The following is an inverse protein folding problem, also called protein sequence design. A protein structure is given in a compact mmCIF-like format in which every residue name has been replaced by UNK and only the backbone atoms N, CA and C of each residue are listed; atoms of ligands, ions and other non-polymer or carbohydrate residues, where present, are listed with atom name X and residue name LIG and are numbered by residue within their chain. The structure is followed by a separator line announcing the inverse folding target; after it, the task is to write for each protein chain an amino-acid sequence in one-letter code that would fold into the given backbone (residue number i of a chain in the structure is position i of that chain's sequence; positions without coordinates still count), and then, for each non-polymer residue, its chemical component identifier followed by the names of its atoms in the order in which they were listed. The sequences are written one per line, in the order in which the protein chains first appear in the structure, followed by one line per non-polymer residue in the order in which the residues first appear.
data_IF_640807003092
#
_entry.id   IF_640807003092
#
_cell.length_a   1.000
_cell.length_b   1.000
_cell.length_c   1.000
_cell.angle_alpha   90.00
_cell.angle_beta   90.00
_cell.angle_gamma   90.00
#
_symmetry.space_group_name_H-M   'P 1'
#
loop_
_entity.id
_entity.type
_entity.pdbx_description
1 polymer ?
#
# COMPACT_ATOMS: atom_id res chain seq x y z
N UNK A 1 16.04 -21.14 15.38
CA UNK A 1 14.60 -21.23 16.13
C UNK A 1 14.54 -21.08 17.51
N UNK A 2 13.80 -19.82 17.24
CA UNK A 2 13.30 -18.70 18.14
C UNK A 2 11.85 -19.53 18.73
N UNK A 3 10.85 -19.58 19.83
CA UNK A 3 10.04 -19.94 19.80
C UNK A 3 8.79 -18.38 19.43
N UNK A 4 8.71 -17.88 18.44
CA UNK A 4 7.66 -17.06 18.97
C UNK A 4 6.24 -17.30 19.87
N UNK A 5 5.68 -16.32 21.03
CA UNK A 5 5.22 -16.42 21.86
C UNK A 5 3.89 -15.65 21.35
N UNK A 6 2.98 -16.69 21.87
CA UNK A 6 1.68 -16.37 21.01
C UNK A 6 0.81 -15.13 22.20
N UNK A 7 0.47 -13.71 21.59
CA UNK A 7 -0.15 -12.90 21.99
C UNK A 7 -1.16 -13.20 21.47
N UNK A 8 -2.26 -13.56 22.44
CA UNK A 8 -3.81 -13.08 22.54
C UNK A 8 -3.52 -11.73 22.34
N UNK A 9 -4.28 -11.05 21.11
CA UNK A 9 -4.41 -9.69 21.44
C UNK A 9 -6.19 -9.16 21.81
N UNK A 10 -7.05 -9.04 22.62
CA UNK A 10 -8.14 -9.37 23.03
C UNK A 10 -7.91 -8.20 23.75
N UNK A 11 -8.52 -6.86 23.42
CA UNK A 11 -8.82 -5.79 24.25
C UNK A 11 -7.68 -5.29 24.70
N UNK A 12 -6.92 -3.93 24.12
CA UNK A 12 -6.19 -3.03 25.00
C UNK A 12 -6.29 -1.69 24.37
N UNK A 13 -7.73 -1.16 23.40
CA UNK A 13 -8.08 -0.06 23.30
C UNK A 13 -8.44 0.88 24.51
N UNK A 14 -7.25 2.11 24.72
CA UNK A 14 -7.52 2.80 25.84
C UNK A 14 -5.89 2.65 27.30
N UNK A 15 -5.86 3.90 27.21
CA UNK A 15 -4.79 4.19 28.48
C UNK A 15 -3.32 3.86 27.73
N UNK A 16 -2.71 4.92 27.16
CA UNK A 16 -1.39 5.15 27.83
C UNK A 16 -0.97 6.19 26.65
N UNK A 17 -1.86 7.35 27.10
CA UNK A 17 -1.11 8.85 26.80
C UNK A 17 0.24 8.96 27.77
N UNK A 18 1.05 9.68 27.24
CA UNK A 18 2.47 10.54 28.37
C UNK A 18 3.51 9.26 29.29
N UNK A 19 4.69 9.37 28.35
CA UNK A 19 5.64 9.99 28.93
C UNK A 19 6.96 9.90 28.44
N UNK A 20 7.61 11.23 28.39
CA UNK A 20 8.93 11.52 27.35
C UNK A 20 10.51 11.13 27.75
N UNK A 21 11.42 11.37 27.49
CA UNK A 21 12.44 11.67 27.80
C UNK A 21 13.30 10.92 28.00
N UNK A 22 14.49 9.99 27.34
CA UNK A 22 16.14 10.06 27.54
C UNK A 22 17.03 9.71 26.15
N UNK A 23 17.65 9.96 24.86
CA UNK A 23 19.21 10.32 25.08
C UNK A 23 20.09 9.00 25.08
N UNK A 24 20.61 8.80 23.91
CA UNK A 24 21.72 8.56 24.02
C UNK A 24 22.63 7.25 24.48
N UNK A 25 23.52 6.57 23.59
CA UNK A 25 24.85 6.05 23.93
C UNK A 25 24.92 5.41 22.89
N UNK A 26 26.31 5.28 22.25
CA UNK A 26 27.26 5.02 21.06
C UNK A 26 27.90 3.77 22.05
N UNK A 27 28.65 2.68 21.15
CA UNK A 27 29.21 1.93 21.27
C UNK A 27 29.74 0.77 20.37
N UNK A 28 30.82 1.30 19.69
CA UNK A 28 31.76 0.71 18.68
C UNK A 28 32.25 -0.03 19.75
N UNK A 29 32.44 -1.63 19.58
CA UNK A 29 33.86 -2.38 19.15
C UNK A 29 33.96 -3.02 18.25
N UNK A 30 35.15 -2.96 17.83
CA UNK A 30 35.93 -4.05 16.89
C UNK A 30 36.66 -4.67 18.00
N UNK A 31 36.81 -5.82 17.24
CA UNK A 31 38.48 -7.13 17.65
C UNK A 31 38.69 -7.35 16.15
N UNK A 32 39.61 -7.04 16.01
CA UNK A 32 40.87 -7.54 15.17
C UNK A 32 41.89 -8.53 15.62
N UNK A 33 42.11 -9.42 15.08
CA UNK A 33 43.61 -10.39 14.99
C UNK A 33 42.49 -12.03 14.71
N UNK A 34 43.50 -13.23 14.27
CA UNK A 34 45.36 -12.44 13.50
C UNK A 34 44.49 -13.78 12.57
N UNK A 35 45.95 -13.60 11.17
CA UNK A 35 46.87 -13.95 10.75
C UNK A 35 46.42 -15.58 9.84
N UNK A 36 46.76 -15.70 8.80
CA UNK A 36 47.73 -15.87 7.85
C UNK A 36 47.67 -17.31 7.32
N UNK A 37 47.45 -17.82 6.09
CA UNK A 37 47.81 -19.30 5.36
C UNK A 37 47.24 -18.98 3.93
N UNK A 38 48.66 -19.12 3.00
CA UNK A 38 48.64 -19.01 1.38
C UNK A 38 48.52 -19.74 0.75
N UNK A 39 47.78 -19.60 -0.60
CA UNK A 39 47.20 -20.06 -1.71
C UNK A 39 47.96 -21.98 -2.41
N UNK A 40 46.69 -22.31 -2.96
CA UNK A 40 46.68 -23.28 -3.83
C UNK A 40 45.21 -23.42 -4.62
N UNK A 41 45.78 -23.32 -5.38
CA UNK A 41 45.11 -23.27 -6.86
C UNK A 41 44.45 -25.25 -7.22
N UNK A 42 43.23 -24.66 -7.42
CA UNK A 42 42.94 -25.96 -8.09
C UNK A 42 41.66 -25.48 -9.20
N UNK A 43 41.90 -25.30 -10.60
CA UNK A 43 40.85 -25.14 -11.75
C UNK A 43 39.73 -25.87 -11.50
N UNK A 44 38.72 -25.71 -12.38
CA UNK A 44 37.58 -25.84 -12.55
C UNK A 44 36.58 -26.88 -12.62
N UNK A 45 35.20 -27.13 -12.34
CA UNK A 45 34.70 -28.41 -12.25
C UNK A 45 32.83 -26.83 -13.31
N UNK A 46 32.60 -27.17 -14.46
CA UNK A 46 31.88 -26.88 -15.19
C UNK A 46 30.63 -26.86 -14.62
N UNK A 47 29.68 -25.81 -14.50
CA UNK A 47 28.57 -25.56 -15.26
C UNK A 47 27.61 -26.77 -15.38
N UNK A 48 26.38 -26.40 -14.56
CA UNK A 48 24.87 -26.77 -15.03
C UNK A 48 23.70 -26.17 -14.06
N UNK A 49 23.42 -25.26 -14.78
CA UNK A 49 21.83 -24.90 -13.93
C UNK A 49 21.94 -23.41 -13.24
N UNK A 50 22.34 -22.31 -13.85
CA UNK A 50 21.99 -21.05 -13.70
C UNK A 50 21.06 -20.28 -15.04
N UNK A 51 19.77 -20.78 -14.56
CA UNK A 51 18.69 -20.02 -15.41
C UNK A 51 19.41 -18.61 -15.05
N UNK A 52 19.11 -17.67 -16.16
CA UNK A 52 19.57 -16.17 -16.47
C UNK A 52 18.45 -16.09 -15.52
N UNK A 53 18.46 -15.52 -14.64
CA UNK A 53 17.24 -14.37 -13.85
C UNK A 53 17.62 -13.25 -15.29
N UNK A 54 16.63 -12.92 -15.92
CA UNK A 54 16.90 -11.40 -16.63
C UNK A 54 17.21 -10.41 -15.42
N UNK A 55 18.65 -10.26 -15.79
CA UNK A 55 19.16 -8.84 -15.19
C UNK A 55 17.89 -7.75 -15.91
N UNK A 56 16.86 -7.44 -14.67
CA UNK A 56 16.36 -6.00 -15.17
C UNK A 56 17.12 -5.36 -15.25
N UNK A 57 17.30 -4.75 -16.86
CA UNK A 57 18.15 -3.78 -17.47
C UNK A 57 17.07 -2.42 -17.03
N UNK A 58 18.40 -1.97 -15.74
CA UNK A 58 18.06 -0.67 -15.39
C UNK A 58 17.64 0.83 -16.81
N UNK A 59 16.58 0.59 -16.74
CA UNK A 59 16.43 1.92 -18.05
C UNK A 59 17.39 3.52 -17.55
N UNK A 60 17.56 4.27 -18.13
CA UNK A 60 17.76 5.58 -18.10
C UNK A 60 16.58 6.38 -18.19
N UNK A 61 16.21 7.93 -17.15
CA UNK A 61 14.92 8.06 -17.55
C UNK A 61 14.58 8.91 -18.99
N UNK A 62 15.43 9.09 -19.88
CA UNK A 62 15.25 9.27 -21.29
C UNK A 62 14.54 7.79 -21.93
N UNK A 63 14.95 6.83 -21.45
CA UNK A 63 14.68 5.61 -21.84
C UNK A 63 13.35 4.89 -22.11
N UNK A 64 12.65 5.66 -20.81
CA UNK A 64 11.03 4.99 -20.65
C UNK A 64 10.35 5.18 -21.50
N UNK A 65 9.46 4.42 -22.08
CA UNK A 65 8.56 4.68 -22.57
C UNK A 65 7.46 4.77 -21.67
N UNK A 66 6.83 6.37 -22.69
CA UNK A 66 5.89 7.11 -21.77
C UNK A 66 4.67 7.40 -23.11
N UNK A 67 4.73 6.69 -24.05
CA UNK A 67 3.97 6.63 -25.02
C UNK A 67 2.45 6.86 -24.82
N UNK A 68 1.53 5.53 -23.65
CA UNK A 68 0.63 6.00 -22.76
C UNK A 68 0.04 7.41 -22.03
N UNK A 69 1.11 7.92 -21.86
CA UNK A 69 0.86 9.24 -20.97
C UNK A 69 0.36 10.70 -22.01
N UNK A 70 -0.54 11.38 -21.52
CA UNK A 70 -0.99 12.76 -22.28
C UNK A 70 0.08 13.37 -21.42
N UNK A 71 1.54 13.89 -21.73
CA UNK A 71 2.51 15.00 -21.28
C UNK A 71 3.13 15.08 -22.51
N UNK A 72 3.47 16.79 -22.63
CA UNK A 72 4.22 16.72 -23.32
C UNK A 72 5.79 17.17 -23.37
N UNK A 73 6.74 16.47 -24.26
CA UNK A 73 8.03 16.38 -24.46
C UNK A 73 8.52 17.54 -24.01
N UNK A 74 9.74 17.47 -23.48
CA UNK A 74 10.05 19.01 -23.23
C UNK A 74 10.10 19.72 -21.91
N UNK A 75 8.95 18.71 -20.98
CA UNK A 75 8.29 19.73 -19.92
C UNK A 75 8.83 19.38 -18.84
N UNK A 76 9.18 19.90 -17.60
CA UNK A 76 8.96 19.35 -15.93
C UNK A 76 7.75 18.36 -15.58
N UNK A 77 6.95 18.33 -15.98
CA UNK A 77 6.00 17.03 -16.17
C UNK A 77 6.76 16.05 -17.01
N UNK A 78 7.06 15.83 -18.12
CA UNK A 78 7.98 15.02 -18.23
C UNK A 78 8.82 14.31 -17.52
N UNK A 79 10.18 15.07 -16.87
CA UNK A 79 11.12 14.80 -16.17
C UNK A 79 10.53 13.70 -15.11
N UNK A 80 9.63 14.56 -14.51
CA UNK A 80 8.66 14.11 -13.15
C UNK A 80 8.60 12.95 -13.16
N UNK A 81 7.64 12.10 -14.37
CA UNK A 81 7.12 11.05 -14.78
C UNK A 81 8.53 9.99 -15.13
N UNK A 82 9.34 10.41 -15.94
CA UNK A 82 10.37 9.70 -15.99
C UNK A 82 11.21 9.14 -14.76
N UNK A 83 11.31 9.82 -13.97
CA UNK A 83 12.17 9.61 -12.90
C UNK A 83 11.10 8.84 -11.89
N UNK A 84 9.89 8.97 -11.97
CA UNK A 84 8.94 8.06 -10.83
C UNK A 84 9.54 6.69 -11.87
N UNK A 85 8.57 6.56 -13.19
CA UNK A 85 9.08 5.45 -13.84
C UNK A 85 10.58 4.42 -13.84
N UNK A 86 11.28 5.21 -13.62
CA UNK A 86 12.68 4.70 -13.60
C UNK A 86 12.73 3.95 -11.80
N UNK A 87 12.04 4.64 -11.04
CA UNK A 87 11.91 4.25 -9.81
C UNK A 87 10.49 2.95 -9.30
N UNK A 88 10.28 2.81 -10.39
CA UNK A 88 9.59 1.61 -10.65
C UNK A 88 10.05 0.26 -11.67
N UNK A 89 11.12 0.01 -12.01
CA UNK A 89 11.60 -0.72 -12.61
C UNK A 89 10.84 -2.49 -12.11
N UNK A 90 10.01 -2.73 -13.61
CA UNK A 90 9.28 -4.30 -13.30
C UNK A 90 8.35 -3.94 -12.92
N UNK A 91 7.86 -2.67 -12.42
CA UNK A 91 6.49 -2.18 -12.10
C UNK A 91 5.97 -1.40 -12.84
N UNK A 92 5.02 -1.70 -14.03
CA UNK A 92 4.55 -0.66 -14.84
C UNK A 92 3.16 -0.08 -13.57
N UNK A 93 2.96 1.33 -14.48
CA UNK A 93 1.74 1.81 -13.71
C UNK A 93 0.61 1.17 -14.06
N UNK A 94 0.16 0.91 -13.29
CA UNK A 94 -1.17 0.25 -13.79
C UNK A 94 -2.53 1.13 -14.62
N UNK A 95 -3.34 0.23 -14.94
CA UNK A 95 -3.94 0.97 -16.06
C UNK A 95 -4.69 2.81 -15.12
N UNK A 96 -5.29 2.32 -13.77
CA UNK A 96 -6.00 3.40 -13.51
C UNK A 96 -5.02 4.69 -12.54
N UNK A 97 -3.53 3.66 -12.46
CA UNK A 97 -2.68 5.00 -12.08
C UNK A 97 -2.83 6.01 -13.73
N UNK A 98 -2.38 5.24 -15.17
CA UNK A 98 -2.32 5.86 -15.83
C UNK A 98 -3.25 6.86 -15.98
N UNK A 99 -4.67 6.13 -16.04
CA UNK A 99 -5.61 6.95 -16.30
C UNK A 99 -5.86 8.07 -15.06
N UNK A 100 -5.60 8.23 -13.97
CA UNK A 100 -5.06 9.09 -12.91
C UNK A 100 -4.65 10.33 -13.23
N UNK A 101 -3.04 10.12 -13.81
CA UNK A 101 -2.08 10.81 -13.91
C UNK A 101 -2.43 11.66 -15.13
N UNK A 102 -3.26 11.43 -16.46
CA UNK A 102 -3.77 11.62 -17.69
C UNK A 102 -5.05 12.79 -17.22
N UNK A 103 -5.79 12.21 -16.64
CA UNK A 103 -6.75 13.35 -16.07
C UNK A 103 -6.66 14.39 -15.31
N UNK A 104 -5.34 14.23 -14.89
CA UNK A 104 -5.08 15.57 -13.62
C UNK A 104 -4.42 16.81 -14.60
N UNK A 105 -4.74 17.58 -14.22
CA UNK A 105 -4.38 18.78 -14.95
C UNK A 105 -2.42 19.07 -14.72
N UNK A 106 -2.61 20.06 -15.99
CA UNK A 106 -1.27 20.22 -16.74
C UNK A 106 -0.50 21.11 -15.26
N UNK A 107 -0.97 21.80 -14.68
CA UNK A 107 -0.45 22.90 -13.70
C UNK A 107 -0.34 21.77 -12.70
N UNK A 108 -0.97 20.72 -12.29
CA UNK A 108 -0.49 19.65 -11.19
C UNK A 108 0.63 18.73 -11.95
N UNK A 109 0.81 18.38 -12.86
CA UNK A 109 1.46 17.71 -13.55
C UNK A 109 3.20 18.18 -13.45
N UNK A 110 2.94 19.67 -12.70
CA UNK A 110 3.98 19.79 -12.52
C UNK A 110 5.04 20.09 -11.36
N UNK A 111 4.30 19.45 -10.34
CA UNK A 111 4.82 19.39 -8.99
C UNK A 111 5.33 17.94 -9.20
N UNK A 112 6.28 17.77 -7.98
CA UNK A 112 6.73 16.61 -7.24
C UNK A 112 5.81 16.01 -6.71
N UNK A 113 6.24 14.67 -5.83
CA UNK A 113 5.48 13.90 -5.22
C UNK A 113 5.28 14.84 -3.70
N UNK A 114 6.40 15.11 -3.50
CA UNK A 114 6.07 16.17 -2.25
C UNK A 114 5.77 17.54 -2.02
N UNK A 115 5.47 18.20 -3.02
CA UNK A 115 4.56 19.25 -3.56
C UNK A 115 3.35 19.21 -3.57
N UNK A 116 3.10 17.66 -4.56
CA UNK A 116 1.66 17.43 -4.36
C UNK A 116 1.01 17.27 -3.36
N UNK A 117 1.24 16.11 -2.38
CA UNK A 117 1.55 15.87 -1.03
C UNK A 117 1.16 17.24 -0.10
N UNK A 118 2.06 18.42 -0.02
CA UNK A 118 1.62 19.06 0.68
C UNK A 118 0.49 20.13 0.00
N UNK A 119 0.34 20.23 -0.89
CA UNK A 119 -0.82 21.22 -1.60
C UNK A 119 -1.93 19.51 -1.28
N UNK A 120 -1.95 18.56 -1.08
CA UNK A 120 -3.22 17.47 -0.60
C UNK A 120 -3.60 17.96 0.60
N UNK A 121 -2.81 17.82 1.66
CA UNK A 121 -2.81 18.44 2.95
C UNK A 121 -3.48 20.01 2.88
N UNK A 122 -2.97 20.88 2.51
CA UNK A 122 -3.86 22.02 2.70
C UNK A 122 -5.16 21.75 2.50
N UNK A 123 -5.55 21.00 0.99
CA UNK A 123 -7.12 21.36 0.41
C UNK A 123 -7.55 20.31 1.42
N UNK A 124 -7.30 19.08 1.72
CA UNK A 124 -7.74 18.27 2.95
C UNK A 124 -8.42 18.97 4.43
N UNK A 125 -7.22 20.19 4.88
CA UNK A 125 -7.38 20.52 5.71
C UNK A 125 -8.53 21.88 5.57
N UNK A 126 -8.68 22.21 4.84
CA UNK A 126 -10.03 23.56 4.69
C UNK A 126 -11.36 22.08 4.09
N UNK A 127 -11.39 21.02 3.83
CA UNK A 127 -12.21 20.05 3.84
C UNK A 127 -12.71 19.87 4.71
N UNK A 128 -11.85 19.34 5.88
CA UNK A 128 -12.12 19.07 7.31
C UNK A 128 -12.88 20.13 7.99
N UNK A 129 -12.56 21.08 8.32
CA UNK A 129 -12.45 22.07 8.57
C UNK A 129 -13.72 22.65 8.18
N UNK A 130 -14.23 22.75 6.79
CA UNK A 130 -15.78 22.82 6.16
C UNK A 130 -16.62 21.69 6.92
N UNK A 131 -15.82 20.45 6.60
CA UNK A 131 -17.13 19.21 7.51
C UNK A 131 -17.38 19.28 9.45
N UNK A 132 -16.53 19.86 9.78
CA UNK A 132 -15.95 19.96 11.16
C UNK A 132 -17.14 21.33 11.40
N UNK A 133 -17.46 22.83 11.02
CA UNK A 133 -17.91 23.81 10.95
C UNK A 133 -19.65 23.44 10.87
N UNK A 134 -20.00 22.54 10.04
CA UNK A 134 -21.13 22.26 9.66
C UNK A 134 -21.64 20.94 9.98
N UNK A 135 -20.97 20.29 10.97
CA UNK A 135 -20.97 18.60 11.39
C UNK A 135 -22.56 18.71 11.97
N UNK A 136 -23.43 19.87 12.36
CA UNK A 136 -24.69 19.56 12.96
C UNK A 136 -25.77 19.74 11.88
N UNK A 137 -24.91 20.25 10.82
CA UNK A 137 -26.06 20.79 9.49
C UNK A 137 -26.11 19.58 8.47
N UNK A 138 -27.50 19.67 7.65
CA UNK A 138 -27.88 18.58 7.04
C UNK A 138 -27.08 19.12 5.71
N UNK A 139 -27.33 18.32 4.74
CA UNK A 139 -26.65 18.48 3.43
C UNK A 139 -27.62 20.11 2.73
N UNK A 140 -28.66 19.79 2.65
CA UNK A 140 -29.50 20.92 1.93
C UNK A 140 -29.10 22.29 2.50
N UNK A 141 -29.13 22.27 4.29
CA UNK A 141 -28.57 23.59 4.52
C UNK A 141 -27.06 23.94 4.75
N UNK A 142 -26.39 23.16 4.35
CA UNK A 142 -24.64 23.24 3.90
C UNK A 142 -24.83 24.27 2.56
N UNK A 143 -25.68 23.59 1.77
CA UNK A 143 -25.56 24.33 0.20
C UNK A 143 -26.16 25.67 0.65
N UNK A 144 -27.33 26.15 1.23
CA UNK A 144 -27.32 27.29 0.99
C UNK A 144 -26.64 28.04 1.90
N UNK A 145 -25.57 27.54 3.05
CA UNK A 145 -24.86 28.45 3.54
C UNK A 145 -23.54 28.43 3.12
N UNK A 146 -23.00 27.60 1.98
CA UNK A 146 -21.99 28.05 0.62
C UNK A 146 -22.49 27.63 -0.24
N UNK A 147 -23.42 28.79 -1.11
CA UNK A 147 -23.72 28.66 -2.46
C UNK A 147 -23.00 28.25 -3.79
N UNK A 148 -21.71 29.23 -3.14
CA UNK A 148 -20.88 29.31 -3.99
C UNK A 148 -19.52 28.10 -4.54
N UNK A 149 -19.56 27.25 -3.30
CA UNK A 149 -19.17 25.93 -3.55
C UNK A 149 -17.45 25.75 -3.36
N UNK A 150 -16.95 26.96 -2.34
CA UNK A 150 -15.67 26.53 -1.67
C UNK A 150 -15.18 25.41 -1.18
N UNK A 151 -16.11 24.56 -0.96
CA UNK A 151 -16.17 23.79 -0.14
C UNK A 151 -15.84 22.39 -1.41
N UNK A 152 -16.91 22.44 -2.33
CA UNK A 152 -16.51 21.59 -3.51
C UNK A 152 -14.93 21.92 -4.01
N UNK A 153 -14.91 23.02 -4.07
CA UNK A 153 -13.46 23.39 -5.05
C UNK A 153 -12.11 22.84 -4.35
N UNK A 154 -12.41 22.78 -2.76
CA UNK A 154 -11.59 22.33 -2.07
C UNK A 154 -11.82 21.03 -1.83
N UNK A 155 -12.35 19.99 -2.30
CA UNK A 155 -12.79 18.63 -2.17
C UNK A 155 -12.13 18.04 -3.68
N UNK A 156 -12.52 19.03 -4.48
CA UNK A 156 -12.31 18.46 -6.13
C UNK A 156 -10.80 18.43 -6.18
N UNK A 157 -9.93 19.64 -5.59
CA UNK A 157 -8.42 20.00 -5.46
C UNK A 157 -7.76 18.72 -4.32
N UNK A 158 -8.65 18.50 -3.71
CA UNK A 158 -7.93 17.06 -2.41
C UNK A 158 -7.59 16.48 -3.40
N UNK A 159 -8.71 16.25 -4.09
CA UNK A 159 -8.71 14.14 -5.11
C UNK A 159 -7.63 14.49 -6.02
N UNK A 160 -7.69 15.64 -6.62
CA UNK A 160 -7.05 15.70 -7.99
C UNK A 160 -5.20 16.03 -7.61
N UNK A 161 -5.09 16.07 -6.02
CA UNK A 161 -3.28 16.25 -5.97
C UNK A 161 -3.25 14.58 -5.25
N UNK A 162 -4.19 14.53 -4.35
CA UNK A 162 -4.28 12.96 -3.94
C UNK A 162 -3.92 11.67 -4.91
N UNK A 163 -4.69 11.75 -6.35
CA UNK A 163 -4.80 11.05 -6.92
C UNK A 163 -3.62 11.11 -7.88
N UNK A 164 -2.99 11.99 -7.82
CA UNK A 164 -1.72 12.69 -8.81
C UNK A 164 -0.73 11.95 -8.20
N UNK A 165 -0.22 12.99 -7.01
CA UNK A 165 0.62 12.11 -6.06
C UNK A 165 0.78 10.30 -5.68
N UNK A 166 -0.44 9.61 -5.42
CA UNK A 166 -0.63 8.55 -6.00
C UNK A 166 -0.25 7.61 -7.21
N UNK A 167 -0.16 8.29 -8.08
CA UNK A 167 -0.42 7.85 -9.57
C UNK A 167 1.36 7.90 -9.62
N UNK A 168 2.22 9.03 -9.21
CA UNK A 168 3.85 9.02 -9.39
C UNK A 168 4.25 8.29 -7.89
N UNK A 169 3.91 8.11 -7.13
CA UNK A 169 4.46 7.32 -5.73
C UNK A 169 5.71 6.25 -6.00
N UNK A 170 6.35 5.93 -5.18
CA UNK A 170 7.30 5.12 -5.37
C UNK A 170 7.51 4.30 -4.13
N UNK A 171 8.45 3.60 -4.16
CA UNK A 171 9.07 2.50 -2.44
C UNK A 171 7.56 2.81 -1.68
N UNK A 172 8.32 3.08 -0.36
CA UNK A 172 7.43 3.13 0.82
C UNK A 172 5.80 4.00 0.78
N UNK A 173 6.15 5.36 -0.48
CA UNK A 173 5.55 6.02 -0.49
C UNK A 173 3.55 5.41 -1.25
N UNK A 174 4.10 4.21 -2.41
CA UNK A 174 3.35 3.95 -2.82
C UNK A 174 3.09 2.55 -2.04
N UNK A 175 3.53 1.95 -1.62
CA UNK A 175 3.02 0.85 -0.26
C UNK A 175 1.86 0.99 0.84
N UNK A 176 2.14 2.51 1.17
CA UNK A 176 1.52 2.84 2.34
C UNK A 176 0.04 3.37 1.20
N UNK A 177 0.36 4.13 -0.15
CA UNK A 177 -1.46 4.21 -0.73
C UNK A 177 -1.78 2.22 -0.86
N UNK A 178 -1.30 1.61 -1.50
CA UNK A 178 -1.78 0.49 -1.30
C UNK A 178 -1.96 -0.11 -0.44
N UNK A 179 -1.80 0.16 1.20
CA UNK A 179 -1.91 -0.33 2.21
C UNK A 179 -3.39 -0.11 2.96
N UNK A 180 -3.52 1.82 2.48
CA UNK A 180 -4.26 2.66 2.84
C UNK A 180 -5.85 2.22 1.93
N UNK A 181 -5.37 1.68 0.79
CA UNK A 181 -7.05 1.37 -0.25
C UNK A 181 -7.39 0.02 0.32
N UNK A 182 -6.54 -1.11 0.57
CA UNK A 182 -7.19 -2.28 1.21
C UNK A 182 -7.07 -2.61 2.25
N UNK A 183 -6.74 -1.53 3.61
CA UNK A 183 -7.38 -2.02 4.69
C UNK A 183 -8.63 -1.33 4.70
N UNK A 184 -8.70 -0.11 4.19
CA UNK A 184 -10.31 0.28 3.80
C UNK A 184 -11.15 -0.64 2.87
N UNK A 185 -10.83 -1.15 2.36
CA UNK A 185 -11.57 -2.10 1.41
C UNK A 185 -11.70 -3.37 2.23
N UNK A 186 -11.09 -3.77 2.97
CA UNK A 186 -11.15 -5.07 3.77
C UNK A 186 -12.23 -4.56 5.29
N UNK A 187 -11.67 -3.59 5.50
CA UNK A 187 -12.78 -3.24 6.97
C UNK A 187 -13.84 -2.82 6.24
N UNK A 188 -14.71 -2.50 5.40
CA UNK A 188 -15.84 -1.81 4.87
C UNK A 188 -16.41 -3.27 4.40
N UNK A 189 -15.89 -4.36 3.70
CA UNK A 189 -15.93 -5.97 3.77
C UNK A 189 -16.38 -6.26 5.11
N UNK A 190 -15.60 -5.89 6.08
CA UNK A 190 -15.86 -6.96 7.63
C UNK A 190 -17.13 -5.93 7.69
N UNK A 191 -17.38 -5.17 8.37
CA UNK A 191 -18.58 -4.35 8.33
C UNK A 191 -19.69 -4.77 7.80
N UNK A 192 -19.99 -5.23 6.69
CA UNK A 192 -21.08 -5.38 5.90
C UNK A 192 -21.44 -6.67 6.02
N UNK A 193 -20.00 -7.67 6.09
CA UNK A 193 -20.70 -8.74 6.18
C UNK A 193 -20.82 -9.37 7.21
N UNK A 194 -20.61 -8.45 8.46
CA UNK A 194 -21.12 -8.96 9.49
C UNK A 194 -22.68 -8.65 9.82
N UNK A 195 -22.98 -7.38 9.13
CA UNK A 195 -24.19 -6.47 9.61
C UNK A 195 -24.85 -7.47 8.31
N UNK A 196 -24.78 -7.80 7.28
CA UNK A 196 -25.63 -8.18 6.36
C UNK A 196 -25.98 -10.09 6.79
N UNK A 197 -24.80 -10.45 7.54
CA UNK A 197 -25.05 -11.97 8.22
C UNK A 197 -26.08 -11.81 9.34
N UNK A 198 -26.28 -10.58 10.02
CA UNK A 198 -27.46 -10.59 10.43
C UNK A 198 -28.58 -10.49 10.46
N UNK A 199 -28.96 -10.64 9.32
CA UNK A 199 -30.38 -10.25 8.67
C UNK A 199 -30.42 -11.54 6.88
N UNK A 200 -29.37 -12.43 7.28
CA UNK A 200 -29.42 -13.66 6.01
C UNK A 200 -30.51 -13.99 6.82
N UNK A 201 -30.95 -14.89 5.43
CA UNK A 201 -32.11 -15.91 5.64
C UNK A 201 -31.98 -16.86 4.74
N UNK A 202 -31.42 -16.45 3.13
CA UNK A 202 -30.77 -17.96 2.33
C UNK A 202 -29.86 -18.50 2.87
N UNK A 203 -29.40 -19.91 2.97
CA UNK A 203 -28.01 -20.41 3.01
C UNK A 203 -26.56 -19.75 2.40
N UNK A 204 -27.00 -19.39 0.58
CA UNK A 204 -26.34 -18.65 -0.05
C UNK A 204 -25.74 -17.10 0.32
N UNK A 205 -26.36 -16.90 0.92
CA UNK A 205 -26.40 -15.47 1.99
C UNK A 205 -25.58 -15.82 3.08
N UNK A 206 -25.98 -16.68 3.66
CA UNK A 206 -24.70 -17.02 5.52
C UNK A 206 -24.17 -17.59 4.64
N UNK A 207 -23.62 -18.19 3.73
CA UNK A 207 -22.48 -18.66 3.06
C UNK A 207 -21.33 -17.46 2.43
N UNK A 208 -22.14 -16.49 1.27
CA UNK A 208 -21.29 -15.47 0.94
C UNK A 208 -20.88 -14.56 2.30
N UNK A 209 -21.72 -14.19 3.02
CA UNK A 209 -21.48 -13.41 4.01
C UNK A 209 -20.31 -13.98 4.85
N UNK A 210 -20.80 -15.43 5.39
CA UNK A 210 -19.57 -16.11 6.03
C UNK A 210 -18.07 -15.86 5.12
N UNK A 211 -18.41 -16.42 4.02
CA UNK A 211 -16.73 -16.18 2.84
C UNK A 211 -16.39 -14.85 2.91
N UNK A 212 -17.01 -13.69 2.99
CA UNK A 212 -16.63 -12.57 2.45
C UNK A 212 -15.60 -12.13 3.83
N UNK A 213 -16.37 -12.24 5.34
CA UNK A 213 -15.76 -11.79 6.20
C UNK A 213 -14.16 -12.49 6.65
N UNK A 214 -14.35 -14.14 6.66
CA UNK A 214 -12.81 -14.70 6.53
C UNK A 214 -11.98 -14.09 5.56
N UNK A 215 -12.10 -13.75 4.10
CA UNK A 215 -10.79 -12.70 3.43
C UNK A 215 -11.10 -11.40 4.22
N UNK A 216 -12.02 -11.27 4.53
CA UNK A 216 -11.54 -9.57 5.19
C UNK A 216 -10.70 -9.93 6.66
N UNK A 217 -10.91 -10.87 6.98
CA UNK A 217 -10.44 -10.79 8.74
C UNK A 217 -8.64 -11.39 8.32
N UNK A 218 -8.58 -12.59 7.43
CA UNK A 218 -7.47 -12.96 6.72
C UNK A 218 -6.11 -11.65 6.42
N UNK A 219 -6.88 -10.71 5.77
CA UNK A 219 -6.54 -9.73 5.11
C UNK A 219 -6.24 -8.51 6.30
N UNK A 220 -7.02 -8.10 7.22
CA UNK A 220 -6.88 -7.29 8.21
C UNK A 220 -5.40 -7.86 9.01
N UNK A 221 -5.76 -9.77 9.35
CA UNK A 221 -4.21 -9.66 9.94
C UNK A 221 -2.91 -9.55 9.54
N UNK A 222 -2.69 -9.79 7.76
CA UNK A 222 -1.54 -9.52 7.21
C UNK A 222 -1.12 -7.72 6.99
N UNK A 223 -2.49 -7.04 7.25
CA UNK A 223 -1.82 -5.48 6.94
C UNK A 223 -1.57 -5.36 8.11
N UNK A 224 -2.03 -5.80 9.38
CA UNK A 224 -1.68 -5.16 10.94
C UNK A 224 -0.22 -5.31 10.41
N UNK A 225 0.40 -6.68 10.28
CA UNK A 225 2.12 -6.59 10.49
C UNK A 225 2.82 -5.20 9.33
N UNK A 226 2.59 -5.13 7.76
CA UNK A 226 2.60 -4.61 7.09
C UNK A 226 2.35 -3.05 7.64
N UNK A 227 1.70 -2.61 8.73
CA UNK A 227 1.22 -1.55 9.25
C UNK A 227 2.43 -1.27 10.17
N UNK A 228 2.75 -2.40 10.89
CA UNK A 228 4.49 -2.29 11.70
C UNK A 228 5.52 -2.16 10.47
N UNK A 229 5.48 -2.58 9.89
CA UNK A 229 6.77 -3.04 8.70
C UNK A 229 6.56 -1.27 7.94
N UNK A 230 5.77 -1.30 7.62
CA UNK A 230 5.55 0.44 6.88
C UNK A 230 6.13 1.51 7.77
N UNK A 231 5.41 1.24 9.44
CA UNK A 231 6.68 2.01 10.54
C UNK A 231 7.94 2.88 10.93
N UNK A 232 8.73 1.28 10.26
CA UNK A 232 10.19 1.01 10.37
C UNK A 232 11.04 2.48 9.57
N UNK A 233 11.74 3.18 10.10
CA UNK A 233 12.66 3.53 9.42
C UNK A 233 13.52 3.36 8.03
N UNK A 234 13.53 1.97 7.88
CA UNK A 234 14.39 1.54 6.88
C UNK A 234 13.59 0.12 5.90
N UNK A 235 11.91 0.79 5.99
CA UNK A 235 11.37 -0.13 5.42
C UNK A 235 11.47 -0.64 3.96
N UNK A 236 11.37 -1.68 3.58
CA UNK A 236 11.65 -2.48 2.05
C UNK A 236 10.34 -1.77 1.85
N UNK A 237 10.35 -0.99 0.74
CA UNK A 237 8.58 -0.04 0.07
C UNK A 237 8.69 -1.11 -1.07
N UNK A 238 9.99 -1.67 -1.56
CA UNK A 238 9.71 -2.45 -2.94
C UNK A 238 9.50 -3.64 -2.68
N UNK A 239 9.67 -4.50 -1.72
CA UNK A 239 9.38 -5.98 -1.38
C UNK A 239 7.86 -5.74 -0.40
N UNK A 240 7.31 -4.50 -0.25
CA UNK A 240 5.97 -4.08 1.10
C UNK A 240 5.04 -3.87 -0.57
N UNK A 241 5.32 -3.45 -1.83
CA UNK A 241 4.76 -2.85 -2.57
C UNK A 241 4.13 -4.97 -2.98
N UNK A 242 5.32 -5.28 -3.48
CA UNK A 242 4.86 -6.87 -4.40
C UNK A 242 4.12 -7.71 -3.45
N UNK A 243 3.99 -7.14 -1.96
CA UNK A 243 3.06 -8.15 -0.72
C UNK A 243 1.84 -7.81 -1.16
N UNK A 244 1.39 -6.24 -1.41
CA UNK A 244 0.16 -5.92 -1.50
C UNK A 244 0.20 -6.04 -2.59
N UNK A 245 0.91 -5.97 -3.68
CA UNK A 245 -0.03 -6.01 -5.47
C UNK A 245 -0.37 -7.54 -5.04
N UNK A 246 0.40 -8.74 -4.94
CA UNK A 246 -0.63 -9.88 -4.58
C UNK A 246 -1.49 -9.87 -3.91
N UNK A 247 -1.95 -9.19 -2.74
CA UNK A 247 -2.96 -9.29 -1.95
C UNK A 247 -4.20 -8.31 -3.32
N UNK A 248 -3.68 -7.12 -3.71
CA UNK A 248 -4.72 -6.92 -4.34
C UNK A 248 -5.01 -7.44 -5.50
N UNK A 249 -4.65 -8.19 -6.41
CA UNK A 249 -4.28 -9.22 -7.39
C UNK A 249 -5.63 -10.32 -6.55
N UNK A 250 -4.97 -11.47 -5.96
CA UNK A 250 -6.27 -12.00 -4.99
C UNK A 250 -7.21 -11.49 -4.65
N UNK A 251 -7.35 -10.34 -4.10
CA UNK A 251 -8.33 -9.70 -3.90
C UNK A 251 -9.78 -9.82 -4.95
N UNK A 252 -8.87 -9.12 -5.84
CA UNK A 252 -10.02 -8.93 -7.07
C UNK A 252 -10.82 -10.20 -7.46
N UNK A 253 -9.69 -10.89 -8.02
CA UNK A 253 -9.98 -12.11 -8.30
C UNK A 253 -11.12 -13.28 -7.57
N UNK A 254 -10.84 -13.40 -6.14
CA UNK A 254 -11.74 -13.84 -5.66
C UNK A 254 -13.27 -13.07 -5.00
N UNK A 255 -12.86 -11.70 -4.33
CA UNK A 255 -13.72 -10.83 -4.43
C UNK A 255 -14.87 -10.25 -5.05
N UNK A 256 -14.39 -10.05 -6.17
CA UNK A 256 -15.28 -9.29 -7.44
C UNK A 256 -15.85 -11.03 -8.37
N UNK A 257 -15.07 -12.22 -8.57
CA UNK A 257 -15.36 -13.17 -9.55
C UNK A 257 -16.06 -14.25 -8.53
N UNK A 258 -14.89 -14.69 -7.78
CA UNK A 258 -14.92 -15.69 -7.27
C UNK A 258 -14.76 -16.30 -5.85
N UNK A 259 -15.88 -15.74 -5.48
CA UNK A 259 -16.11 -15.35 -3.62
C UNK A 259 -16.78 -16.56 -3.19
N UNK A 260 -17.75 -17.40 -4.09
CA UNK A 260 -17.63 -18.62 -3.68
C UNK A 260 -16.80 -19.89 -3.67
N UNK A 261 -15.55 -19.88 -4.39
CA UNK A 261 -14.87 -20.74 -4.29
C UNK A 261 -13.83 -20.66 -3.11
N UNK A 262 -13.97 -19.62 -1.75
CA UNK A 262 -13.00 -19.46 -0.73
C UNK A 262 -13.57 -20.02 0.34
N UNK A 263 -13.48 -20.14 1.48
CA UNK A 263 -14.00 -20.55 2.75
C UNK A 263 -13.87 -20.22 3.99
N UNK A 264 -14.10 -20.26 5.15
CA UNK A 264 -13.24 -19.99 6.10
C UNK A 264 -12.72 -20.83 6.32
N UNK A 265 -12.69 -22.14 6.23
CA UNK A 265 -11.46 -22.98 6.38
C UNK A 265 -9.98 -23.11 5.64
N UNK A 266 -10.57 -22.44 4.55
CA UNK A 266 -9.43 -22.14 3.72
C UNK A 266 -9.07 -21.19 4.25
N UNK A 267 -9.15 -19.89 4.58
CA UNK A 267 -8.92 -18.78 4.93
C UNK A 267 -8.40 -18.78 6.41
N UNK A 268 -8.62 -19.87 7.42
CA UNK A 268 -8.03 -19.68 8.37
C UNK A 268 -6.42 -20.93 8.46
N UNK A 269 -6.20 -21.73 6.92
CA UNK A 269 -5.50 -21.94 6.81
C UNK A 269 -4.16 -21.07 6.42
N UNK A 270 -4.65 -20.05 5.65
CA UNK A 270 -3.96 -18.95 4.77
C UNK A 270 -3.14 -18.10 6.35
N UNK A 271 -3.83 -17.66 7.50
CA UNK A 271 -3.98 -17.52 8.24
C UNK A 271 -2.54 -18.02 9.10
N UNK A 272 -2.99 -19.56 9.72
CA UNK A 272 -1.91 -20.22 10.28
C UNK A 272 -0.55 -20.34 9.63
N UNK A 273 -0.64 -20.28 8.10
CA UNK A 273 0.23 -20.74 7.33
C UNK A 273 1.30 -19.23 7.33
N UNK A 274 0.74 -18.13 7.29
CA UNK A 274 0.91 -16.74 7.47
C UNK A 274 1.85 -16.29 9.01
N UNK A 275 1.00 -17.26 10.07
CA UNK A 275 1.40 -17.00 11.01
C UNK A 275 2.72 -17.65 11.41
N UNK A 276 2.67 -18.86 10.93
CA UNK A 276 4.01 -20.07 10.82
C UNK A 276 5.17 -19.89 10.34
N UNK A 277 5.14 -18.15 9.14
CA UNK A 277 6.31 -17.02 8.81
C UNK A 277 6.60 -17.64 7.77
N UNK A 278 5.26 -18.20 6.76
CA UNK A 278 5.18 -18.25 5.15
C UNK A 278 4.80 -16.86 4.61
N UNK A 279 5.80 -16.72 3.45
CA UNK A 279 5.74 -15.23 3.20
C UNK A 279 3.71 -15.31 2.44
N UNK A 280 3.27 -13.99 2.18
CA UNK A 280 2.13 -13.51 2.07
C UNK A 280 1.69 -13.94 -0.09
N UNK A 281 3.21 -13.73 -0.73
CA UNK A 281 3.39 -14.08 -1.80
C UNK A 281 3.16 -15.38 -2.05
N UNK A 282 3.74 -16.58 -1.78
CA UNK A 282 3.81 -17.80 -1.20
C UNK A 282 2.16 -18.23 -0.93
N UNK A 283 1.48 -17.61 0.04
CA UNK A 283 0.17 -18.05 0.03
C UNK A 283 -0.73 -17.93 -0.68
N UNK A 284 -0.56 -16.35 -1.57
CA UNK A 284 -1.41 -16.01 -2.62
C UNK A 284 -1.03 -16.12 -3.90
N UNK A 285 0.19 -16.09 -4.44
CA UNK A 285 0.49 -16.61 -5.11
C UNK A 285 0.47 -17.62 -5.85
#
# INVERSE_FOLDING_TARGET
MKKKQVIAIAAALAAVLLMSTAVYAIGNMGAENNQAGNPAEQAPLNTAGTEEMEVLQTLTAEQVDISEFSVPLGTKAEQILREALVKKPGQQMTEREIERYNNTPESIKQLTYEEAREKEAEYKAIWDSYQENFADKGWDERNELDPDGERFEALDLYYDYKEYADAISTGVELAKTMYDELKWEAEDSLFFAVKDAANAKLDIEIKFNANKKALAEFYLAVLADIEEELALPDADGDKLVDELRVMRQYWSLQFDVNLGQISPELMAQYTQRYQAGESITEILG
#
